data_IF_004807961368
#
_entry.id   IF_004807961368
#
_cell.length_a   1.000
_cell.length_b   1.000
_cell.length_c   1.000
_cell.angle_alpha   90.00
_cell.angle_beta   90.00
_cell.angle_gamma   90.00
#
_symmetry.space_group_name_H-M   'P 1'
#
loop_
_entity.id
_entity.type
_entity.pdbx_description
1 polymer ?
#
# COMPACT_ATOMS: atom_id res chain seq x y z
N UNK A 1 9.59 19.60 7.15
CA UNK A 1 9.26 18.95 6.63
C UNK A 1 7.10 18.70 7.09
N UNK A 2 7.16 18.22 8.43
CA UNK A 2 5.97 17.78 8.71
C UNK A 2 5.50 19.63 9.82
N UNK A 3 6.04 20.35 9.88
CA UNK A 3 5.70 21.52 10.71
C UNK A 3 5.03 22.08 9.94
N UNK A 4 4.36 22.37 8.50
CA UNK A 4 3.87 23.44 7.64
C UNK A 4 2.52 22.29 7.84
N UNK A 5 2.26 21.56 8.65
CA UNK A 5 0.77 21.15 8.92
C UNK A 5 1.29 21.12 10.53
N UNK A 6 1.24 21.61 10.84
CA UNK A 6 1.20 22.03 12.28
C UNK A 6 0.75 23.40 12.92
N UNK A 7 0.07 23.85 14.15
CA UNK A 7 0.69 25.28 13.85
C UNK A 7 1.72 25.75 15.31
N UNK A 8 1.96 24.55 16.06
CA UNK A 8 3.24 24.65 16.65
C UNK A 8 3.57 23.32 17.07
N UNK A 9 5.36 22.69 16.79
CA UNK A 9 5.59 21.99 16.32
C UNK A 9 6.48 21.50 17.81
N UNK A 10 6.73 22.24 18.93
CA UNK A 10 7.34 21.99 19.93
C UNK A 10 6.68 22.97 21.50
N UNK A 11 7.08 21.64 22.70
CA UNK A 11 5.64 22.04 23.45
C UNK A 11 6.54 22.28 25.11
N UNK A 12 6.24 23.01 25.98
CA UNK A 12 7.16 22.76 26.92
C UNK A 12 6.31 22.16 27.79
N UNK A 13 5.28 22.13 28.40
CA UNK A 13 4.40 21.25 28.75
C UNK A 13 3.00 20.38 28.42
N UNK A 14 2.42 19.47 28.89
CA UNK A 14 1.34 18.88 28.88
C UNK A 14 0.52 19.92 28.38
N UNK A 15 -0.26 20.91 29.63
CA UNK A 15 -0.75 21.56 29.32
C UNK A 15 -0.74 22.61 28.14
N UNK A 16 0.35 22.98 27.85
CA UNK A 16 0.60 23.99 26.80
C UNK A 16 0.08 22.71 25.66
N UNK A 17 1.29 21.76 25.15
CA UNK A 17 0.13 20.92 24.29
C UNK A 17 -1.19 20.73 23.73
N UNK A 18 -1.40 20.42 24.91
CA UNK A 18 -3.48 20.11 24.91
C UNK A 18 -3.67 21.83 24.44
N UNK A 19 -3.47 23.29 24.60
CA UNK A 19 -4.18 23.85 24.80
C UNK A 19 -3.52 24.59 23.05
N UNK A 20 -2.63 24.26 23.19
CA UNK A 20 -1.97 24.44 21.71
C UNK A 20 -1.24 23.93 20.47
N UNK A 21 -2.04 22.33 20.45
CA UNK A 21 -1.76 21.54 19.32
C UNK A 21 -2.71 21.84 18.18
N UNK A 22 -2.45 22.21 17.10
CA UNK A 22 -3.56 22.02 15.90
C UNK A 22 -2.94 21.79 14.96
N UNK A 23 -3.65 20.60 13.75
CA UNK A 23 -3.00 20.04 12.75
C UNK A 23 -3.91 21.24 11.53
N UNK A 24 -3.10 21.56 10.90
CA UNK A 24 -3.30 22.20 9.89
C UNK A 24 -3.45 21.22 8.48
N UNK A 25 -5.51 21.27 8.25
CA UNK A 25 -5.60 20.07 7.01
C UNK A 25 -5.87 21.19 6.11
N UNK A 26 -5.05 21.25 4.93
CA UNK A 26 -5.26 21.39 3.95
C UNK A 26 -6.03 21.16 3.29
N UNK A 27 -6.67 22.00 1.97
CA UNK A 27 -7.49 21.29 1.19
C UNK A 27 -7.41 19.78 0.55
N UNK A 28 -5.82 19.55 0.37
CA UNK A 28 -5.92 18.20 -0.69
C UNK A 28 -4.43 17.60 0.16
N UNK A 29 -4.06 16.79 0.57
CA UNK A 29 -3.19 16.21 1.19
C UNK A 29 -3.27 14.26 0.57
N UNK A 30 -2.03 14.38 0.43
CA UNK A 30 -2.04 12.90 -0.15
C UNK A 30 -0.48 12.44 0.78
N UNK A 31 -0.55 11.44 1.58
CA UNK A 31 0.45 11.12 2.13
C UNK A 31 1.91 10.43 1.75
N UNK A 32 1.62 9.80 0.76
CA UNK A 32 2.79 9.05 -0.59
C UNK A 32 3.45 10.44 -1.29
N UNK A 33 2.41 11.84 -1.64
CA UNK A 33 3.38 12.69 -2.14
C UNK A 33 4.25 13.76 -1.61
N UNK A 34 2.87 13.89 -0.23
CA UNK A 34 3.10 14.76 0.59
C UNK A 34 4.01 14.98 1.51
N UNK A 35 4.33 13.72 2.05
CA UNK A 35 5.09 13.20 3.19
C UNK A 35 6.78 11.99 2.36
N UNK A 36 5.98 11.04 1.58
CA UNK A 36 7.46 10.45 1.34
C UNK A 36 7.90 10.92 0.25
N UNK A 37 7.32 11.19 -1.17
CA UNK A 37 8.10 11.95 -2.21
C UNK A 37 8.62 12.85 -1.96
N UNK A 38 8.13 13.85 -0.50
CA UNK A 38 8.61 15.61 -0.01
C UNK A 38 10.05 14.98 0.72
N UNK A 39 9.83 13.57 1.47
CA UNK A 39 11.54 13.16 1.92
C UNK A 39 12.65 12.95 0.93
N UNK A 40 11.79 11.38 -0.05
CA UNK A 40 12.65 11.75 -0.90
C UNK A 40 13.64 12.56 -1.87
N UNK A 41 12.44 13.77 -1.62
CA UNK A 41 13.11 15.13 -2.62
C UNK A 41 14.32 16.09 -1.39
N UNK A 42 14.43 15.72 -0.23
CA UNK A 42 15.16 16.95 0.76
C UNK A 42 15.68 16.04 1.14
N UNK A 43 16.00 14.89 1.69
CA UNK A 43 17.02 14.06 2.14
C UNK A 43 16.21 12.30 1.62
N UNK A 44 16.87 12.22 0.40
CA UNK A 44 16.49 11.09 -0.35
C UNK A 44 17.00 9.87 0.67
N UNK A 45 18.68 9.87 1.07
CA UNK A 45 19.09 8.92 1.73
C UNK A 45 18.68 8.50 2.83
N UNK A 46 17.85 9.51 3.70
CA UNK A 46 16.95 8.97 4.77
C UNK A 46 17.02 7.80 4.82
N UNK A 47 17.12 6.74 6.08
CA UNK A 47 16.54 5.54 6.05
C UNK A 47 15.29 5.99 6.47
N UNK A 48 13.99 4.90 6.02
CA UNK A 48 12.83 4.83 5.96
C UNK A 48 12.12 3.52 6.61
N UNK A 49 12.80 2.40 6.23
CA UNK A 49 12.53 1.31 6.68
C UNK A 49 13.21 0.39 6.89
N UNK A 50 13.72 -0.36 7.86
CA UNK A 50 14.94 -1.23 7.96
C UNK A 50 13.70 -2.91 8.63
N UNK A 51 13.39 -3.53 7.41
CA UNK A 51 13.34 -4.76 7.61
C UNK A 51 14.57 -6.17 7.91
N UNK A 52 13.50 -6.94 8.47
CA UNK A 52 14.45 -8.22 8.60
C UNK A 52 13.83 -9.27 8.94
N UNK A 53 13.99 -10.39 8.92
CA UNK A 53 13.15 -11.70 8.74
C UNK A 53 14.24 -12.82 9.86
N UNK A 54 13.55 -13.98 9.99
CA UNK A 54 14.64 -14.95 11.02
C UNK A 54 15.04 -15.78 10.61
N UNK A 55 15.45 -15.88 8.92
CA UNK A 55 16.55 -16.24 8.50
C UNK A 55 17.24 -15.51 8.37
N UNK A 56 17.70 -14.28 8.73
CA UNK A 56 18.81 -13.48 8.64
C UNK A 56 18.86 -12.54 7.29
N UNK A 57 17.81 -12.41 6.85
CA UNK A 57 17.46 -11.18 5.66
C UNK A 57 17.69 -9.74 6.23
N UNK A 58 18.19 -9.29 5.53
CA UNK A 58 18.02 -7.95 5.50
C UNK A 58 17.85 -7.04 4.62
N UNK A 59 16.47 -6.14 4.22
CA UNK A 59 16.12 -5.27 3.82
C UNK A 59 16.48 -3.55 4.16
N UNK A 60 17.24 -2.73 3.84
CA UNK A 60 17.35 -1.46 4.33
C UNK A 60 16.92 -0.21 3.03
N UNK A 61 15.56 0.43 3.71
CA UNK A 61 15.14 1.57 2.40
C UNK A 61 14.61 2.55 2.79
N UNK A 62 15.69 3.59 2.05
CA UNK A 62 15.32 5.16 2.36
C UNK A 62 14.35 5.60 1.43
N UNK A 63 13.95 7.10 1.45
CA UNK A 63 13.15 7.50 1.53
C UNK A 63 13.17 7.27 -0.59
N UNK A 64 14.10 7.54 -1.07
CA UNK A 64 13.91 7.39 -2.41
C UNK A 64 13.72 6.36 -3.28
N UNK A 65 14.41 5.34 -2.37
CA UNK A 65 13.40 3.52 -2.56
C UNK A 65 12.64 3.70 -2.60
N UNK A 66 11.80 3.99 -1.32
CA UNK A 66 10.40 4.09 -1.10
C UNK A 66 9.52 4.66 -2.29
N UNK A 67 10.22 5.98 -2.57
CA UNK A 67 9.30 6.64 -3.88
C UNK A 67 9.17 5.68 -5.23
N UNK A 68 10.54 5.54 -5.53
CA UNK A 68 10.74 4.64 -6.65
C UNK A 68 9.62 3.05 -6.87
N UNK A 69 10.20 2.70 -5.55
CA UNK A 69 9.09 1.15 -5.44
C UNK A 69 7.30 1.89 -5.39
N UNK A 70 6.89 2.48 -4.62
CA UNK A 70 5.63 2.46 -4.90
C UNK A 70 5.48 3.42 -5.86
N UNK A 71 6.19 3.88 -7.03
CA UNK A 71 5.93 4.43 -8.19
C UNK A 71 5.84 3.09 -9.30
N UNK A 72 6.87 2.62 -9.11
CA UNK A 72 6.65 0.91 -9.79
C UNK A 72 5.71 0.09 -9.75
N UNK A 73 5.17 0.34 -8.30
CA UNK A 73 4.11 -0.60 -7.59
C UNK A 73 2.89 0.49 -8.30
N UNK A 74 2.58 1.54 -8.28
CA UNK A 74 1.31 1.99 -8.43
C UNK A 74 1.45 2.01 -10.00
N UNK A 75 2.16 2.30 -10.83
CA UNK A 75 1.84 1.78 -12.51
C UNK A 75 1.52 0.39 -12.49
N UNK A 76 2.32 -0.57 -11.91
CA UNK A 76 2.10 -1.86 -11.84
C UNK A 76 0.37 -1.69 -11.78
N UNK A 77 -0.21 -1.43 -10.85
CA UNK A 77 -1.66 -1.53 -10.60
C UNK A 77 -2.63 -0.98 -11.41
N UNK A 78 -2.25 0.36 -11.98
CA UNK A 78 -2.94 1.36 -12.93
C UNK A 78 -2.83 0.12 -14.05
N UNK A 79 -1.49 -0.97 -14.42
CA UNK A 79 -1.66 -1.55 -15.74
C UNK A 79 -2.88 -2.63 -15.66
N UNK A 80 -3.29 -3.05 -14.23
CA UNK A 80 -4.09 -4.04 -14.09
C UNK A 80 -5.88 -3.18 -13.87
N UNK A 81 -5.56 -1.82 -14.14
CA UNK A 81 -7.18 -1.21 -14.47
C UNK A 81 -7.49 -0.44 -12.67
N UNK A 82 -6.49 -0.85 -11.83
CA UNK A 82 -6.88 -0.23 -10.69
C UNK A 82 -6.42 1.02 -10.53
N UNK A 83 -7.50 1.97 -10.28
CA UNK A 83 -7.42 3.16 -9.76
C UNK A 83 -8.29 4.24 -8.92
N UNK A 84 -8.56 5.46 -9.19
CA UNK A 84 -9.46 5.98 -8.26
C UNK A 84 -10.59 5.50 -7.40
N UNK A 85 -10.70 5.27 -5.92
CA UNK A 85 -12.21 4.65 -5.50
C UNK A 85 -11.82 2.96 -5.16
N UNK A 86 -11.21 2.43 -6.37
CA UNK A 86 -11.12 0.97 -6.45
C UNK A 86 -10.46 0.23 -5.07
N UNK A 87 -11.02 -0.79 -4.69
CA UNK A 87 -10.72 -1.01 -3.00
C UNK A 87 -9.54 -2.78 -3.01
N UNK A 88 -8.79 -2.43 -2.54
CA UNK A 88 -7.72 -3.54 -2.85
C UNK A 88 -7.35 -3.81 -1.51
N UNK A 89 -7.82 -5.52 -1.13
CA UNK A 89 -7.32 -6.22 -0.20
C UNK A 89 -6.09 -6.57 -0.11
N UNK A 90 -5.28 -6.32 1.18
CA UNK A 90 -3.28 -6.60 1.22
C UNK A 90 -3.61 -7.57 2.38
N UNK A 91 -3.07 -9.22 1.99
CA UNK A 91 -3.21 -9.66 2.76
C UNK A 91 -1.56 -10.49 3.10
N UNK A 92 -0.74 -9.51 3.55
CA UNK A 92 1.24 -9.08 2.87
C UNK A 92 1.62 -9.77 4.21
N UNK A 93 1.34 -10.29 5.03
CA UNK A 93 1.75 -10.43 7.12
C UNK A 93 2.63 -9.15 7.10
N UNK A 94 4.46 -9.73 7.17
CA UNK A 94 4.98 -8.28 7.24
C UNK A 94 5.89 -8.12 6.11
N UNK A 95 5.60 -8.76 5.51
CA UNK A 95 6.39 -8.25 4.09
C UNK A 95 6.87 -6.80 3.92
N UNK A 96 7.95 -6.28 3.15
CA UNK A 96 8.07 -5.00 3.01
C UNK A 96 6.78 -4.28 1.52
N UNK A 97 6.75 -5.39 0.81
CA UNK A 97 6.02 -4.93 -0.18
C UNK A 97 4.84 -4.97 0.58
N UNK A 98 4.05 -4.59 1.63
CA UNK A 98 3.34 -4.10 1.88
C UNK A 98 3.15 -2.59 1.81
N UNK A 99 4.47 -1.86 1.97
CA UNK A 99 4.61 -0.79 1.88
C UNK A 99 4.65 -0.31 0.54
N UNK A 100 5.35 -0.84 -0.06
CA UNK A 100 5.14 -0.59 -1.98
C UNK A 100 3.71 -0.06 -1.92
N UNK A 101 2.93 -1.15 -1.81
CA UNK A 101 1.29 -1.29 -2.23
C UNK A 101 0.65 -0.23 -1.44
N UNK A 102 0.45 -0.13 -0.10
CA UNK A 102 0.17 0.99 0.73
C UNK A 102 -0.02 2.16 -0.25
N UNK A 103 1.37 2.52 -0.37
CA UNK A 103 2.00 3.83 -0.55
C UNK A 103 1.61 3.97 -2.15
N UNK A 104 1.53 3.17 -3.14
CA UNK A 104 0.96 2.80 -4.00
C UNK A 104 -0.38 3.31 -4.36
N UNK A 105 -1.26 2.52 -3.65
CA UNK A 105 -2.43 3.45 -3.47
C UNK A 105 -2.96 4.10 -3.05
N UNK A 106 -2.66 4.80 -2.27
CA UNK A 106 -2.46 6.45 -1.95
C UNK A 106 -2.15 7.09 -3.33
N UNK A 107 -1.02 6.52 -3.61
CA UNK A 107 -0.82 7.71 -5.30
C UNK A 107 -1.40 7.52 -6.09
N UNK A 108 -2.37 5.90 -6.33
CA UNK A 108 -3.18 5.89 -7.84
C UNK A 108 -4.97 6.35 -7.09
N UNK A 109 -5.24 6.95 -5.83
CA UNK A 109 -6.26 7.57 -4.90
C UNK A 109 -7.02 6.00 -4.90
N UNK A 110 -6.47 4.58 -4.56
CA UNK A 110 -7.43 3.66 -4.95
C UNK A 110 -7.12 3.80 -3.31
N UNK A 111 -8.40 2.50 -2.64
CA UNK A 111 -8.02 1.92 -1.04
C UNK A 111 -7.90 0.85 -0.79
N UNK A 112 -7.04 1.03 -0.14
CA UNK A 112 -6.20 -0.40 0.50
C UNK A 112 -7.36 -0.86 1.91
N UNK A 113 -7.08 -1.95 1.92
CA UNK A 113 -7.36 -2.66 2.83
C UNK A 113 -6.79 -3.68 3.40
N UNK A 114 -6.08 -3.42 4.53
CA UNK A 114 -5.53 -4.08 5.23
C UNK A 114 -6.05 -5.48 5.96
N UNK A 115 -5.50 -6.42 5.82
CA UNK A 115 -5.96 -7.80 5.86
C UNK A 115 -5.36 -8.85 7.09
N UNK A 116 -5.56 -9.58 8.04
CA UNK A 116 -4.67 -10.43 8.50
C UNK A 116 -5.36 -11.73 7.64
N UNK A 117 -3.75 -12.80 7.63
CA UNK A 117 -3.29 -13.95 6.86
C UNK A 117 -4.03 -14.82 7.73
N UNK A 118 -4.72 -14.62 8.65
CA UNK A 118 -5.63 -15.87 9.07
C UNK A 118 -7.09 -15.74 8.55
N UNK A 119 -7.45 -15.10 7.41
CA UNK A 119 -8.54 -15.12 6.89
C UNK A 119 -8.93 -16.48 6.28
N UNK A 120 -10.37 -17.03 6.81
CA UNK A 120 -10.91 -18.26 6.48
C UNK A 120 -11.76 -17.61 4.93
N UNK A 121 -12.04 -18.68 4.04
CA UNK A 121 -13.24 -18.67 3.18
C UNK A 121 -13.74 -17.54 3.32
N UNK A 122 -14.62 -17.89 4.50
CA UNK A 122 -15.78 -17.20 4.65
C UNK A 122 -15.74 -15.68 5.41
N UNK A 123 -14.65 -15.05 5.83
CA UNK A 123 -14.31 -13.92 6.30
C UNK A 123 -14.09 -13.24 5.35
N UNK A 124 -13.53 -13.67 3.91
CA UNK A 124 -12.84 -13.43 2.65
C UNK A 124 -14.19 -12.70 1.86
N UNK A 125 -14.93 -13.89 2.11
CA UNK A 125 -16.54 -13.77 1.23
C UNK A 125 -16.97 -12.56 2.03
N UNK A 126 -17.16 -12.58 3.07
CA UNK A 126 -17.92 -11.41 3.64
C UNK A 126 -16.94 -9.83 3.59
N UNK A 127 -16.20 -9.96 3.70
CA UNK A 127 -15.10 -8.49 3.24
C UNK A 127 -15.15 -7.86 1.90
N UNK A 128 -14.95 -9.35 1.16
CA UNK A 128 -14.96 -8.88 -0.48
C UNK A 128 -16.28 -8.36 -0.88
N UNK A 129 -17.54 -8.84 -0.56
CA UNK A 129 -18.86 -8.69 -1.34
C UNK A 129 -18.89 -7.04 0.14
N UNK A 130 -18.50 -6.76 0.94
CA UNK A 130 -18.95 -5.52 2.15
C UNK A 130 -18.58 -4.31 1.75
N UNK A 131 -16.72 -4.30 1.19
CA UNK A 131 -16.57 -3.40 1.06
C UNK A 131 -16.19 -3.28 -0.94
N UNK A 132 -17.02 -3.93 -1.21
CA UNK A 132 -16.37 -4.37 -3.10
C UNK A 132 -15.24 -4.08 -3.47
N UNK A 133 -14.29 -5.31 -2.78
CA UNK A 133 -12.66 -5.42 -3.13
C UNK A 133 -12.83 -6.27 -5.02
N UNK A 134 -12.09 -4.87 -5.30
CA UNK A 134 -11.43 -5.07 -6.78
C UNK A 134 -10.70 -6.16 -7.31
N UNK A 135 -9.34 -6.16 -6.40
CA UNK A 135 -8.62 -6.91 -6.19
C UNK A 135 -7.80 -7.19 -4.86
N UNK A 136 -7.31 -8.77 -4.64
CA UNK A 136 -6.66 -8.93 -3.54
C UNK A 136 -5.26 -9.42 -3.89
N UNK A 137 -4.56 -8.98 -2.81
CA UNK A 137 -2.45 -9.01 -2.65
C UNK A 137 -2.46 -9.98 -1.90
N UNK A 138 -1.65 -10.97 -2.19
CA UNK A 138 -1.69 -11.74 -0.76
C UNK A 138 -0.04 -12.84 -1.15
N UNK A 139 0.85 -13.03 0.11
CA UNK A 139 2.00 -13.56 0.15
C UNK A 139 1.35 -15.19 -1.05
N UNK A 140 2.35 -15.33 -1.14
CA UNK A 140 2.37 -17.14 -1.94
C UNK A 140 2.46 -18.29 -1.52
N UNK A 141 1.93 -18.19 0.12
CA UNK A 141 1.76 -19.61 1.06
C UNK A 141 0.60 -20.10 1.09
N UNK A 142 0.88 -21.01 0.76
CA UNK A 142 -0.80 -22.21 -0.04
C UNK A 142 -1.63 -21.92 0.40
N UNK A 143 -1.86 -22.37 2.06
CA UNK A 143 -3.31 -22.19 2.70
C UNK A 143 -4.21 -20.71 2.67
N UNK A 144 -3.40 -19.65 2.26
CA UNK A 144 -3.91 -18.38 1.98
C UNK A 144 -4.29 -17.88 0.77
N UNK A 145 -3.34 -18.40 -0.55
CA UNK A 145 -3.91 -18.85 -1.65
C UNK A 145 -5.16 -19.98 -2.01
N UNK A 146 -5.18 -20.78 -0.96
CA UNK A 146 -6.40 -21.63 -1.20
C UNK A 146 -7.67 -21.05 -0.40
N UNK A 147 -7.40 -20.23 0.31
CA UNK A 147 -8.76 -19.97 1.18
C UNK A 147 -9.03 -18.72 0.25
N UNK A 148 -8.09 -17.89 -0.34
CA UNK A 148 -8.70 -17.05 -1.87
C UNK A 148 -9.32 -17.43 -2.12
N UNK A 149 -8.94 -18.27 -3.27
CA UNK A 149 -9.57 -18.93 -4.75
C UNK A 149 -10.63 -19.82 -4.27
N UNK A 150 -10.83 -20.27 -2.36
CA UNK A 150 -12.00 -20.82 -2.08
C UNK A 150 -13.29 -19.81 -2.37
N UNK A 151 -12.82 -18.16 -1.90
CA UNK A 151 -14.05 -17.84 -1.22
C UNK A 151 -14.40 -16.83 -3.04
N UNK A 152 -13.69 -17.76 -4.15
CA UNK A 152 -13.83 -16.49 -5.43
C UNK A 152 -15.45 -16.47 -6.18
N UNK A 153 -15.53 -18.01 -6.11
CA UNK A 153 -16.94 -17.92 -6.81
C UNK A 153 -18.23 -16.73 -6.15
N UNK A 154 -18.07 -16.85 -4.31
CA UNK A 154 -18.53 -15.84 -3.72
C UNK A 154 -18.35 -14.67 -3.91
N UNK A 155 -17.34 -14.36 -4.54
CA UNK A 155 -16.74 -12.52 -4.34
C UNK A 155 -16.90 -11.99 -6.11
N UNK A 156 -17.81 -11.41 -6.25
CA UNK A 156 -18.08 -11.38 -7.94
C UNK A 156 -17.59 -9.84 -8.33
N UNK A 157 -16.87 -9.28 -7.24
CA UNK A 157 -16.09 -7.99 -7.44
C UNK A 157 -15.15 -8.15 -7.54
N UNK A 158 -13.87 -9.37 -7.27
CA UNK A 158 -12.67 -9.93 -7.64
C UNK A 158 -12.91 -9.88 -9.24
N UNK A 159 -11.68 -8.56 -8.84
CA UNK A 159 -11.49 -9.17 -10.85
C UNK A 159 -10.07 -9.63 -10.82
N UNK A 160 -8.83 -9.18 -9.73
CA UNK A 160 -7.86 -9.81 -10.08
C UNK A 160 -7.00 -10.06 -8.50
N UNK A 161 -6.09 -11.23 -8.78
CA UNK A 161 -5.49 -11.72 -8.18
C UNK A 161 -4.11 -11.49 -8.23
N UNK A 162 -3.01 -10.96 -6.79
CA UNK A 162 -1.70 -10.68 -6.91
C UNK A 162 -1.08 -11.44 -5.73
N UNK A 163 -0.23 -12.22 -6.41
CA UNK A 163 0.84 -12.67 -5.28
C UNK A 163 2.71 -12.03 -4.68
N UNK A 164 2.81 -12.23 -3.47
CA UNK A 164 4.21 -11.83 -3.28
C UNK A 164 5.05 -13.01 -2.61
N UNK A 165 5.70 -13.19 -3.38
CA UNK A 165 7.18 -14.46 -3.07
C UNK A 165 7.05 -15.20 -4.59
N UNK A 166 8.27 -16.43 -4.28
CA UNK A 166 8.83 -16.66 -4.99
C UNK A 166 7.39 -17.66 -6.76
N UNK A 167 6.67 -17.95 -5.94
CA UNK A 167 5.79 -18.87 -6.01
C UNK A 167 4.70 -17.64 -7.02
N UNK A 168 4.11 -18.21 -8.16
CA UNK A 168 3.23 -17.38 -8.67
C UNK A 168 2.10 -18.87 -9.16
N UNK A 169 0.59 -19.08 -8.64
CA UNK A 169 -0.35 -19.87 -8.71
C UNK A 169 -0.99 -19.56 -10.13
N UNK A 170 -1.34 -20.92 -10.85
CA UNK A 170 -1.84 -20.76 -12.17
C UNK A 170 -2.93 -19.48 -11.52
N UNK A 171 -3.34 -18.61 -12.91
CA UNK A 171 -4.12 -17.74 -12.75
C UNK A 171 -3.92 -16.78 -11.76
N UNK A 172 -3.19 -16.49 -11.04
CA UNK A 172 -2.46 -15.12 -10.50
C UNK A 172 -1.21 -14.44 -10.91
N UNK A 173 -0.95 -13.41 -10.77
CA UNK A 173 -0.21 -12.47 -11.00
C UNK A 173 1.18 -12.04 -10.35
N UNK A 174 1.90 -12.33 -10.34
CA UNK A 174 3.26 -11.71 -9.83
C UNK A 174 2.99 -10.78 -9.55
N UNK A 175 3.67 -10.75 -8.41
CA UNK A 175 3.66 -8.95 -8.11
C UNK A 175 5.33 -7.85 -8.49
N UNK A 176 6.08 -9.21 -8.31
CA UNK A 176 7.45 -8.58 -8.51
C UNK A 176 7.74 -8.63 -10.05
N UNK A 177 7.09 -9.13 -10.87
CA UNK A 177 6.83 -9.57 -12.80
C UNK A 177 6.52 -7.96 -12.51
N UNK A 178 5.46 -7.85 -11.86
CA UNK A 178 4.35 -6.64 -12.78
C UNK A 178 5.29 -5.28 -12.29
N UNK A 179 5.89 -5.39 -11.03
CA UNK A 179 6.83 -4.39 -10.75
C UNK A 179 8.32 -4.00 -11.86
N UNK A 180 9.00 -5.41 -12.16
CA UNK A 180 9.95 -4.74 -12.58
C UNK A 180 9.39 -4.42 -14.28
N UNK A 181 8.43 -5.20 -14.80
CA UNK A 181 7.74 -4.48 -16.17
C UNK A 181 7.17 -3.22 -16.06
N UNK A 182 6.81 -2.31 -14.94
CA UNK A 182 6.15 -1.65 -14.78
C UNK A 182 6.69 -0.27 -16.17
N UNK A 183 5.92 0.12 -16.49
CA UNK A 183 5.82 1.31 -17.12
C UNK A 183 6.29 2.95 -16.23
N UNK A 184 7.16 3.66 -17.02
CA UNK A 184 7.00 4.86 -16.02
C UNK A 184 5.87 5.41 -15.22
N UNK A 185 5.67 5.41 -14.09
CA UNK A 185 4.69 5.80 -13.25
C UNK A 185 3.81 7.05 -13.86
N UNK A 186 2.69 7.22 -13.94
CA UNK A 186 1.95 8.76 -14.27
C UNK A 186 0.99 8.86 -13.30
N UNK A 187 1.24 10.30 -12.53
CA UNK A 187 0.35 10.34 -11.62
C UNK A 187 -0.98 11.05 -11.75
N UNK A 188 -2.39 10.28 -11.36
CA UNK A 188 -3.38 10.91 -11.54
C UNK A 188 -3.56 11.91 -11.83
N UNK A 189 -4.66 12.57 -12.27
CA UNK A 189 -5.26 14.29 -12.84
C UNK A 189 -6.16 14.59 -12.42
N UNK A 190 -6.82 15.77 -12.12
CA UNK A 190 -8.44 16.06 -12.02
C UNK A 190 -8.98 14.96 -11.41
N UNK A 191 -10.55 14.74 -11.78
CA UNK A 191 -11.36 13.83 -10.30
C UNK A 191 -10.77 12.43 -10.55
N UNK A 192 -9.61 12.15 -11.33
CA UNK A 192 -8.59 10.44 -10.68
C UNK A 192 -7.81 10.70 -9.72
N UNK A 193 -7.45 12.06 -9.57
CA UNK A 193 -6.10 12.19 -8.43
C UNK A 193 -6.85 12.71 -7.10
#
# INVERSE_FOLDING_TARGET
MFEKYLKKSSFESLEDFQKNFEIIVPEKFNFAYDVVDEYARIDPDKRAICWVNDQGETHNFTFADLKKASDETASFFQSLGIGHGDKVMLILKRRFEFWFSILALHKIGAIGVPATHLLTPKDLIYRNNAAGIKMVITVSEPEIIHSVNEALAESPTVEKLVTVGDHTPEGWISFHDGMRNAKPFVAPTGEAA
#
